data_IF_251111477165
#
_entry.id   IF_251111477165
#
_cell.length_a   1.000
_cell.length_b   1.000
_cell.length_c   1.000
_cell.angle_alpha   90.00
_cell.angle_beta   90.00
_cell.angle_gamma   90.00
#
_symmetry.space_group_name_H-M   'P 1'
#
loop_
_entity.id
_entity.type
_entity.pdbx_description
1 polymer ?
#
# COMPACT_ATOMS: atom_id res chain seq x y z
N UNK A 1 -17.08 10.12 -18.56
CA UNK A 1 -17.10 8.58 -19.70
C UNK A 1 -15.18 8.74 -19.63
N UNK A 2 -15.29 7.38 -19.34
CA UNK A 2 -13.72 6.66 -19.98
C UNK A 2 -12.57 6.86 -19.16
N UNK A 3 -12.27 7.20 -18.32
CA UNK A 3 -11.01 7.19 -17.55
C UNK A 3 -10.35 5.64 -16.71
N UNK A 4 -10.98 5.05 -17.19
CA UNK A 4 -10.79 3.64 -16.71
C UNK A 4 -9.61 3.06 -16.81
N UNK A 5 -8.40 3.79 -17.33
CA UNK A 5 -7.35 3.71 -17.84
C UNK A 5 -6.25 4.24 -16.88
N UNK A 6 -6.65 5.43 -16.35
CA UNK A 6 -5.93 5.84 -15.26
C UNK A 6 -5.36 5.36 -13.83
N UNK A 7 -3.98 4.92 -13.75
CA UNK A 7 -3.63 4.30 -12.27
C UNK A 7 -4.35 5.34 -11.02
N UNK A 8 -4.67 4.93 -9.96
CA UNK A 8 -4.98 5.57 -9.11
C UNK A 8 -4.43 6.57 -8.49
N UNK A 9 -3.07 6.35 -8.63
CA UNK A 9 -1.76 7.66 -8.24
C UNK A 9 -1.49 9.07 -9.27
N UNK A 10 -2.46 8.87 -10.31
CA UNK A 10 -2.23 9.84 -11.32
C UNK A 10 -3.34 10.97 -11.22
N UNK A 11 -4.55 10.21 -10.93
CA UNK A 11 -6.17 11.16 -10.00
C UNK A 11 -5.61 11.70 -8.87
N UNK A 12 -5.30 11.18 -7.83
CA UNK A 12 -4.56 12.19 -6.58
C UNK A 12 -3.42 12.76 -6.58
N UNK A 13 -2.17 13.01 -7.66
CA UNK A 13 -1.62 13.51 -7.52
C UNK A 13 -2.11 15.53 -8.53
N UNK A 14 -2.88 15.06 -9.46
CA UNK A 14 -3.36 16.03 -10.03
C UNK A 14 -4.61 16.44 -9.50
N UNK A 15 -5.31 15.84 -8.35
CA UNK A 15 -6.61 16.54 -7.19
C UNK A 15 -5.44 17.27 -6.06
N UNK A 16 -4.12 16.72 -5.54
CA UNK A 16 -3.70 17.47 -5.14
C UNK A 16 -2.85 18.84 -5.46
N UNK A 17 -2.81 19.02 -6.33
CA UNK A 17 -2.39 20.25 -7.21
C UNK A 17 -3.14 20.84 -7.18
N UNK A 18 -4.55 20.52 -7.94
CA UNK A 18 -5.71 21.20 -8.53
C UNK A 18 -6.22 22.02 -7.18
N UNK A 19 -6.34 21.77 -6.05
CA UNK A 19 -6.51 21.69 -4.82
C UNK A 19 -5.49 22.74 -4.02
N UNK A 20 -4.31 22.96 -4.49
CA UNK A 20 -3.28 23.51 -4.10
C UNK A 20 -2.46 23.12 -2.46
N UNK A 21 -2.25 21.31 -2.91
CA UNK A 21 -1.68 20.51 -1.68
C UNK A 21 0.26 20.29 -1.78
N UNK A 22 0.02 20.22 -3.11
CA UNK A 22 1.43 20.69 -3.57
C UNK A 22 1.78 21.48 -4.29
N UNK A 23 2.76 21.94 -4.46
CA UNK A 23 3.41 22.77 -4.92
C UNK A 23 4.75 22.13 -6.18
N UNK A 24 5.01 23.25 -7.30
CA UNK A 24 5.90 22.36 -8.59
C UNK A 24 7.59 22.03 -8.02
N UNK A 25 7.93 21.98 -6.75
CA UNK A 25 9.08 21.38 -6.23
C UNK A 25 8.87 19.80 -5.36
N UNK A 26 7.50 19.95 -5.28
CA UNK A 26 7.86 18.67 -4.60
C UNK A 26 7.98 17.42 -5.54
N UNK A 27 8.22 16.51 -4.94
CA UNK A 27 8.62 15.43 -5.20
C UNK A 27 7.44 14.07 -5.75
N UNK A 28 7.43 13.92 -7.35
CA UNK A 28 6.49 13.46 -7.61
C UNK A 28 6.96 12.09 -7.75
N UNK A 29 7.33 10.94 -7.07
CA UNK A 29 7.35 9.41 -7.81
C UNK A 29 6.69 8.65 -8.47
N UNK A 30 6.96 8.31 -9.61
CA UNK A 30 6.05 7.42 -10.69
C UNK A 30 6.28 6.23 -10.79
N UNK A 31 5.67 5.16 -9.81
CA UNK A 31 6.16 3.82 -10.06
C UNK A 31 5.35 3.08 -11.33
N UNK A 32 5.97 1.60 -10.98
CA UNK A 32 4.66 0.70 -11.40
C UNK A 32 5.00 0.67 -13.28
N UNK A 33 4.28 -0.23 -13.80
CA UNK A 33 4.09 -0.53 -15.14
C UNK A 33 4.01 0.76 -16.00
N UNK A 34 4.35 1.39 -16.79
CA UNK A 34 3.69 2.32 -17.58
C UNK A 34 3.10 2.15 -18.86
N UNK A 35 1.80 2.56 -18.66
CA UNK A 35 1.15 2.32 -20.33
C UNK A 35 1.28 3.96 -20.85
N UNK A 36 0.80 4.08 -21.95
CA UNK A 36 0.98 5.24 -22.93
C UNK A 36 0.18 6.49 -22.06
N UNK A 37 -1.04 6.07 -22.21
CA UNK A 37 -1.71 6.85 -21.41
C UNK A 37 -0.98 7.87 -19.65
N UNK A 38 -0.32 6.74 -18.53
CA UNK A 38 0.27 6.98 -17.76
C UNK A 38 1.78 7.47 -18.08
N UNK A 39 2.15 7.50 -19.49
CA UNK A 39 3.19 8.58 -19.79
C UNK A 39 2.97 9.45 -20.29
N UNK A 40 1.86 9.51 -20.80
CA UNK A 40 1.13 11.11 -21.16
C UNK A 40 1.02 12.22 -19.94
N UNK A 41 0.52 11.24 -18.88
CA UNK A 41 -0.06 12.37 -17.63
C UNK A 41 1.37 12.77 -17.24
N UNK A 42 2.28 11.52 -17.05
CA UNK A 42 3.73 12.32 -16.38
C UNK A 42 4.56 13.18 -17.35
N UNK A 43 4.43 13.02 -18.44
CA UNK A 43 5.32 13.91 -19.70
C UNK A 43 4.54 15.36 -19.34
N UNK A 44 2.95 15.29 -18.84
CA UNK A 44 2.01 16.69 -18.97
C UNK A 44 2.97 17.29 -17.32
N UNK A 45 2.73 17.07 -16.07
CA UNK A 45 3.13 17.17 -14.84
C UNK A 45 4.73 17.93 -15.15
N UNK A 46 5.72 16.95 -16.12
CA UNK A 46 6.60 17.28 -16.28
C UNK A 46 7.13 18.87 -17.05
N UNK A 47 6.68 19.12 -18.26
CA UNK A 47 5.41 19.87 -19.01
C UNK A 47 5.48 21.01 -18.58
N UNK A 48 4.14 20.91 -17.64
CA UNK A 48 3.82 21.81 -16.84
C UNK A 48 4.30 22.65 -15.64
N UNK A 49 5.81 21.88 -15.32
CA UNK A 49 7.02 22.56 -14.26
C UNK A 49 7.16 22.39 -13.50
N UNK A 50 6.63 20.83 -13.39
CA UNK A 50 7.08 19.97 -12.05
C UNK A 50 8.37 19.02 -12.02
N UNK A 51 9.34 19.82 -11.66
CA UNK A 51 10.66 19.76 -12.07
C UNK A 51 11.81 18.08 -11.23
N UNK A 52 10.31 18.34 -10.13
CA UNK A 52 11.10 16.61 -8.98
C UNK A 52 10.07 15.40 -9.36
N UNK A 53 9.12 15.67 -10.90
CA UNK A 53 8.56 14.69 -11.04
C UNK A 53 9.75 13.24 -11.71
N UNK A 54 9.60 11.92 -11.08
CA UNK A 54 10.79 11.24 -11.44
C UNK A 54 9.76 9.90 -11.69
N UNK A 55 9.76 9.68 -12.60
CA UNK A 55 8.87 8.56 -13.35
C UNK A 55 10.44 6.99 -13.39
N UNK A 56 9.94 6.17 -12.37
CA UNK A 56 10.44 5.14 -11.91
C UNK A 56 10.47 3.73 -13.26
N UNK A 57 11.89 3.72 -14.20
CA UNK A 57 11.86 2.45 -15.07
C UNK A 57 11.45 1.45 -14.54
N UNK A 58 10.43 0.30 -14.95
CA UNK A 58 9.93 -0.85 -14.38
C UNK A 58 10.63 -1.90 -15.20
N UNK A 59 10.90 -1.57 -17.08
CA UNK A 59 11.60 -1.88 -17.44
C UNK A 59 11.99 -1.06 -18.70
N UNK A 60 13.32 -1.83 -19.72
CA UNK A 60 14.05 -1.22 -20.51
C UNK A 60 13.19 -0.55 -21.49
N UNK A 61 12.41 -0.72 -21.87
CA UNK A 61 11.27 -0.63 -22.82
C UNK A 61 10.47 0.79 -22.81
N UNK A 62 10.21 1.36 -21.60
CA UNK A 62 9.87 2.13 -20.86
C UNK A 62 10.36 3.55 -21.74
N UNK A 63 11.29 3.88 -21.50
CA UNK A 63 12.58 4.89 -21.90
C UNK A 63 11.73 5.29 -23.52
N UNK A 64 11.51 3.58 -24.11
CA UNK A 64 11.58 4.47 -25.49
C UNK A 64 10.10 5.10 -25.49
N UNK A 65 9.01 4.85 -24.74
CA UNK A 65 7.86 5.72 -24.63
C UNK A 65 8.09 6.80 -24.40
N UNK A 66 9.04 7.10 -23.29
CA UNK A 66 9.51 8.69 -22.54
C UNK A 66 9.85 9.60 -23.61
N UNK A 67 10.49 9.03 -24.80
CA UNK A 67 10.65 10.17 -25.92
C UNK A 67 10.57 10.61 -26.31
N UNK A 68 9.00 10.14 -26.92
CA UNK A 68 7.94 10.51 -27.39
C UNK A 68 7.28 11.73 -26.97
N UNK A 69 7.31 11.50 -26.02
CA UNK A 69 5.99 12.17 -25.06
C UNK A 69 6.44 13.27 -24.15
N UNK A 70 7.60 13.25 -23.72
CA UNK A 70 8.28 14.17 -23.12
C UNK A 70 9.29 15.49 -24.42
N UNK A 71 8.58 16.73 -23.90
CA UNK A 71 9.18 17.96 -24.35
C UNK A 71 10.40 18.48 -23.67
N UNK A 72 10.45 18.56 -22.38
CA UNK A 72 11.31 19.16 -21.54
C UNK A 72 12.29 17.57 -21.04
N UNK A 73 13.56 18.48 -20.28
CA UNK A 73 14.70 17.81 -19.51
C UNK A 73 14.03 16.95 -18.54
N UNK A 74 13.62 15.46 -18.08
CA UNK A 74 13.32 14.48 -16.87
C UNK A 74 14.33 13.88 -16.22
N UNK A 75 13.96 14.15 -15.22
CA UNK A 75 14.58 13.08 -13.97
C UNK A 75 14.31 11.87 -13.82
N UNK A 76 14.40 10.67 -14.19
CA UNK A 76 14.39 9.61 -14.17
C UNK A 76 14.65 8.37 -13.19
N UNK A 77 14.01 7.55 -12.59
CA UNK A 77 14.36 5.96 -11.77
C UNK A 77 14.55 4.70 -12.37
N UNK A 78 15.70 3.97 -12.05
CA UNK A 78 15.19 2.81 -12.32
C UNK A 78 15.10 1.84 -11.14
N UNK A 79 13.40 1.08 -11.32
CA UNK A 79 13.71 0.14 -10.22
C UNK A 79 14.10 -1.16 -10.97
N UNK A 80 14.56 -2.28 -9.54
CA UNK A 80 15.84 -2.33 -9.76
C UNK A 80 14.91 -4.24 -9.14
N UNK A 81 14.63 -5.22 -9.63
CA UNK A 81 14.05 -6.34 -9.42
C UNK A 81 15.11 -7.10 -8.66
N UNK A 82 14.33 -6.84 -7.38
CA UNK A 82 14.76 -7.78 -6.72
C UNK A 82 14.51 -9.40 -5.99
N UNK A 83 15.63 -10.26 -5.62
CA UNK A 83 15.20 -11.47 -4.80
C UNK A 83 14.46 -11.42 -4.07
N UNK A 84 13.08 -12.28 -4.00
CA UNK A 84 12.19 -12.46 -3.31
C UNK A 84 12.45 -14.03 -2.18
N UNK A 85 12.06 -13.70 -1.25
CA UNK A 85 11.89 -15.08 -0.14
C UNK A 85 11.99 -16.23 -0.56
N UNK A 86 12.05 -17.38 -0.25
CA UNK A 86 12.29 -18.67 -1.23
C UNK A 86 10.27 -19.52 -0.35
N UNK A 87 9.75 -18.76 -0.24
CA UNK A 87 8.54 -19.16 0.26
C UNK A 87 7.61 -18.10 -1.28
N UNK A 88 8.20 -17.65 -1.41
CA UNK A 88 7.38 -17.34 -3.06
C UNK A 88 7.27 -18.19 -4.02
N UNK A 89 6.33 -18.30 -5.10
CA UNK A 89 6.19 -19.10 -5.81
C UNK A 89 7.59 -19.00 -6.97
N UNK A 90 8.03 -17.39 -6.90
CA UNK A 90 8.61 -17.04 -7.99
C UNK A 90 9.93 -16.17 -6.90
N UNK A 91 11.16 -16.86 -7.22
CA UNK A 91 12.73 -16.09 -6.96
C UNK A 91 12.59 -14.68 -6.83
N UNK A 92 12.28 -14.08 -7.76
CA UNK A 92 12.43 -13.00 -8.58
C UNK A 92 11.34 -12.10 -8.68
N UNK A 93 11.56 -10.89 -8.25
CA UNK A 93 9.98 -9.63 -8.25
C UNK A 93 10.12 -9.85 -9.85
N UNK A 94 8.69 -9.39 -10.46
CA UNK A 94 8.23 -9.42 -11.62
C UNK A 94 8.46 -8.29 -12.26
N UNK A 95 8.84 -6.98 -11.37
CA UNK A 95 9.09 -5.94 -11.35
C UNK A 95 10.56 -5.41 -11.32
N UNK A 96 10.65 -4.12 -12.38
CA UNK A 96 12.24 -4.00 -12.18
C UNK A 96 13.09 -4.78 -13.03
N UNK A 97 14.42 -3.93 -13.33
CA UNK A 97 14.78 -4.29 -14.32
C UNK A 97 16.14 -5.25 -13.46
N UNK A 98 16.45 -6.43 -14.13
CA UNK A 98 17.83 -6.75 -13.46
C UNK A 98 18.74 -6.61 -13.06
N UNK A 99 20.15 -6.66 -11.58
CA UNK A 99 20.95 -6.33 -11.46
C UNK A 99 21.71 -6.26 -12.52
N UNK A 100 22.08 -7.03 -12.89
CA UNK A 100 23.31 -7.04 -13.76
C UNK A 100 23.17 -6.27 -15.04
N UNK A 101 21.70 -6.27 -15.94
CA UNK A 101 21.42 -5.29 -17.07
C UNK A 101 21.37 -3.74 -16.42
N UNK A 102 21.38 -3.22 -15.36
CA UNK A 102 20.96 -1.79 -14.90
C UNK A 102 22.12 -0.86 -15.58
N UNK A 103 23.65 -1.32 -15.44
CA UNK A 103 24.78 -0.27 -15.32
C UNK A 103 25.02 -0.46 -16.80
N UNK A 104 24.66 -1.65 -18.03
CA UNK A 104 24.68 -1.69 -19.27
C UNK A 104 23.57 -1.21 -20.17
N UNK A 105 22.58 -1.30 -19.42
CA UNK A 105 21.15 -0.19 -19.40
C UNK A 105 21.72 1.50 -19.84
N UNK A 106 21.94 1.92 -18.53
CA UNK A 106 22.51 3.12 -18.20
C UNK A 106 23.85 3.42 -19.38
N UNK A 107 24.56 3.32 -19.55
CA UNK A 107 25.47 3.12 -20.97
C UNK A 107 25.34 3.44 -21.71
N UNK A 108 24.30 2.28 -22.15
CA UNK A 108 23.58 2.31 -23.63
C UNK A 108 22.86 3.85 -23.84
N UNK A 109 21.86 3.78 -22.89
CA UNK A 109 20.61 4.84 -23.12
C UNK A 109 20.49 6.39 -22.10
N UNK A 110 21.24 5.93 -21.49
CA UNK A 110 20.99 7.49 -20.14
C UNK A 110 22.13 8.31 -20.07
N UNK A 111 23.29 7.83 -20.58
CA UNK A 111 24.60 8.35 -20.32
C UNK A 111 24.87 9.48 -21.07
N UNK A 112 24.30 9.42 -22.00
CA UNK A 112 24.78 10.72 -23.31
C UNK A 112 23.09 11.08 -23.66
N UNK A 113 21.90 10.84 -23.07
CA UNK A 113 20.86 11.46 -22.85
C UNK A 113 20.53 13.05 -22.98
N UNK A 114 20.34 13.76 -24.00
CA UNK A 114 20.27 15.44 -23.48
C UNK A 114 18.55 15.32 -22.94
N UNK A 115 17.79 14.57 -22.48
CA UNK A 115 16.34 14.91 -21.91
C UNK A 115 16.20 13.49 -20.74
N UNK A 116 16.96 12.76 -20.80
CA UNK A 116 16.56 12.09 -19.65
C UNK A 116 18.13 12.01 -18.58
N UNK A 117 17.61 12.22 -16.78
CA UNK A 117 18.58 12.17 -16.21
C UNK A 117 18.61 11.38 -15.31
N UNK A 118 19.35 10.26 -14.82
CA UNK A 118 19.20 9.03 -13.81
C UNK A 118 19.31 10.01 -12.32
N UNK A 119 18.66 9.98 -11.77
CA UNK A 119 18.21 10.62 -10.42
C UNK A 119 18.39 9.81 -9.29
N UNK A 120 17.32 8.45 -9.69
CA UNK A 120 16.77 7.42 -8.49
C UNK A 120 17.01 5.78 -9.04
N UNK A 121 17.68 6.04 -7.44
CA UNK A 121 17.65 3.70 -7.69
C UNK A 121 16.41 3.25 -6.80
N UNK A 122 15.93 2.44 -7.08
CA UNK A 122 14.04 1.94 -6.16
C UNK A 122 14.13 0.43 -6.21
N UNK A 123 14.38 -0.27 -4.84
CA UNK A 123 14.10 -1.10 -4.47
C UNK A 123 12.91 -1.72 -3.97
N UNK A 124 12.47 -2.87 -3.70
CA UNK A 124 11.03 -2.98 -2.73
C UNK A 124 10.92 -4.93 -3.09
N UNK A 125 11.22 -5.51 -1.34
CA UNK A 125 10.89 -6.63 -0.99
C UNK A 125 9.96 -6.66 -0.61
N UNK A 126 8.95 -7.94 -0.86
CA UNK A 126 7.11 -7.90 -1.08
C UNK A 126 7.06 -8.56 0.21
N UNK A 127 8.30 -8.97 1.25
CA UNK A 127 7.78 -9.55 2.39
C UNK A 127 8.47 -8.13 3.71
N UNK A 128 8.14 -7.34 2.83
CA UNK A 128 8.57 -5.87 4.11
C UNK A 128 10.11 -5.81 4.19
N UNK A 129 10.13 -4.58 5.01
CA UNK A 129 11.22 -3.82 6.06
C UNK A 129 11.14 -5.16 7.30
N UNK A 130 12.10 -6.04 7.32
CA UNK A 130 12.32 -7.29 8.38
C UNK A 130 13.81 -7.25 8.94
N UNK A 131 14.31 -7.69 9.96
CA UNK A 131 15.63 -7.77 10.69
C UNK A 131 16.05 -9.28 9.84
N UNK A 132 15.94 -9.71 8.39
CA UNK A 132 16.00 -10.43 8.02
C UNK A 132 17.24 -10.67 6.64
N UNK A 133 17.90 -12.10 6.88
CA UNK A 133 19.32 -12.26 5.87
C UNK A 133 19.15 -11.63 4.89
N UNK A 134 17.59 -12.21 3.86
CA UNK A 134 17.20 -11.31 2.82
C UNK A 134 16.87 -9.96 2.61
N UNK A 135 16.61 -9.22 3.85
CA UNK A 135 16.83 -8.00 3.15
C UNK A 135 17.83 -6.92 3.52
N UNK A 136 18.64 -7.49 4.31
CA UNK A 136 20.47 -7.11 4.12
C UNK A 136 20.79 -7.55 3.17
N UNK A 137 20.79 -8.86 2.35
CA UNK A 137 21.44 -8.81 1.19
C UNK A 137 21.00 -7.96 -0.06
N UNK A 138 19.10 -7.93 0.06
CA UNK A 138 18.90 -7.28 -1.09
C UNK A 138 19.44 -5.64 -0.89
N UNK A 139 19.21 -5.25 0.06
CA UNK A 139 20.11 -3.75 0.21
C UNK A 139 21.78 -3.70 -0.22
N UNK A 140 22.08 -4.80 0.23
CA UNK A 140 23.50 -4.41 0.25
C UNK A 140 23.36 -4.71 -1.36
N UNK A 141 23.19 -5.39 -1.87
CA UNK A 141 22.89 -5.45 -3.96
C UNK A 141 22.70 -4.33 -4.44
N UNK A 142 21.58 -3.40 -4.44
CA UNK A 142 21.33 -2.55 -4.63
C UNK A 142 22.36 -1.08 -4.32
N UNK A 143 22.36 -1.11 -3.16
CA UNK A 143 23.87 -0.41 -2.74
C UNK A 143 25.14 -0.31 -3.74
N UNK A 144 25.71 -1.76 -3.59
CA UNK A 144 26.27 -1.82 -4.73
C UNK A 144 26.12 -1.16 -5.70
N UNK A 145 24.94 -1.41 -6.87
CA UNK A 145 25.05 -1.03 -7.99
C UNK A 145 24.87 0.55 -7.95
N UNK A 146 24.23 1.19 -6.47
CA UNK A 146 24.35 2.88 -6.45
C UNK A 146 25.71 2.97 -6.77
N UNK A 147 26.18 2.61 -6.02
CA UNK A 147 27.99 3.00 -6.21
C UNK A 147 28.87 2.57 -7.26
N UNK A 148 28.26 1.71 -8.05
CA UNK A 148 28.91 1.71 -9.20
C UNK A 148 28.26 2.72 -10.54
N UNK A 149 26.97 2.79 -10.45
CA UNK A 149 26.29 3.77 -10.95
C UNK A 149 26.90 5.46 -10.60
N UNK A 150 26.98 5.40 -9.65
CA UNK A 150 27.31 6.89 -9.04
C UNK A 150 28.56 6.91 -9.40
N UNK A 151 29.86 6.37 -9.73
CA UNK A 151 31.24 6.57 -9.76
C UNK A 151 30.97 6.95 -11.40
N UNK A 152 30.23 6.85 -12.53
CA UNK A 152 29.65 7.45 -14.34
C UNK A 152 28.75 7.61 -14.02
N UNK A 153 27.59 7.96 -13.45
CA UNK A 153 26.87 9.17 -13.07
C UNK A 153 26.35 10.02 -12.17
N UNK A 154 27.84 11.08 -11.84
CA UNK A 154 27.36 12.20 -10.37
C UNK A 154 26.02 12.77 -10.32
N UNK A 155 24.80 12.44 -11.31
CA UNK A 155 23.84 13.25 -10.91
C UNK A 155 22.55 12.37 -9.96
N UNK A 156 22.81 10.80 -10.01
CA UNK A 156 22.61 9.48 -9.42
C UNK A 156 23.17 10.51 -7.66
N UNK A 157 22.24 10.80 -7.17
CA UNK A 157 22.14 11.30 -6.25
C UNK A 157 21.22 10.53 -4.80
N UNK A 158 20.08 9.45 -5.43
CA UNK A 158 18.35 9.24 -4.78
C UNK A 158 18.45 7.79 -4.68
N UNK A 159 18.34 7.13 -3.27
CA UNK A 159 17.93 5.69 -3.10
C UNK A 159 16.30 5.44 -2.68
N UNK A 160 15.93 5.14 -3.58
CA UNK A 160 14.31 4.45 -2.54
C UNK A 160 14.28 3.09 -2.09
N UNK A 161 13.88 2.84 -0.86
CA UNK A 161 14.15 1.57 -0.50
C UNK A 161 12.58 0.95 -0.48
N UNK A 162 11.24 1.89 -1.21
CA UNK A 162 10.14 1.09 -0.89
C UNK A 162 9.40 1.07 0.38
N UNK A 163 8.34 0.77 0.75
CA UNK A 163 7.56 0.27 1.80
C UNK A 163 8.01 -0.94 2.48
N UNK A 164 7.07 -0.95 3.27
CA UNK A 164 7.08 -2.53 3.74
C UNK A 164 7.24 -2.30 5.87
N UNK A 165 7.15 -0.97 6.17
CA UNK A 165 7.05 -1.32 7.76
C UNK A 165 5.81 -2.04 8.05
N UNK A 166 6.16 -2.93 8.70
CA UNK A 166 5.12 -3.27 9.64
C UNK A 166 3.67 -2.54 10.44
N UNK A 167 2.51 -2.66 10.16
CA UNK A 167 1.65 -1.91 10.75
C UNK A 167 1.29 -2.85 12.42
N UNK A 168 0.45 -2.61 13.30
CA UNK A 168 0.36 -2.95 14.31
C UNK A 168 -1.03 -3.83 14.18
N UNK A 169 -0.84 -5.03 14.48
CA UNK A 169 -1.93 -5.74 14.13
C UNK A 169 -2.36 -6.84 14.93
N UNK A 170 -1.77 -6.55 16.04
CA UNK A 170 -2.15 -7.18 17.45
C UNK A 170 -2.14 -6.04 18.75
N UNK A 171 -2.89 -6.55 20.03
CA UNK A 171 -2.48 -5.63 21.27
C UNK A 171 -0.91 -5.96 21.89
N UNK A 172 -0.22 -6.96 21.15
CA UNK A 172 0.88 -7.43 22.01
C UNK A 172 2.02 -7.55 20.49
N UNK A 173 1.55 -6.46 19.69
CA UNK A 173 2.58 -6.27 18.55
C UNK A 173 3.82 -5.41 19.29
N UNK A 174 5.05 -5.71 18.53
CA UNK A 174 5.82 -4.96 19.02
C UNK A 174 7.17 -4.80 17.78
N UNK A 175 7.37 -4.16 17.17
CA UNK A 175 8.41 -3.88 16.42
C UNK A 175 9.24 -2.78 17.08
N UNK A 176 10.92 -2.93 16.53
CA UNK A 176 11.90 -1.74 16.81
C UNK A 176 11.81 -0.79 15.83
N UNK A 177 11.20 0.11 15.10
CA UNK A 177 10.95 0.93 14.30
C UNK A 177 12.69 1.67 13.97
N UNK A 178 12.49 2.10 15.50
CA UNK A 178 14.29 3.06 15.53
C UNK A 178 15.34 2.28 15.26
N UNK A 179 15.56 0.91 15.94
CA UNK A 179 16.52 0.46 15.68
C UNK A 179 16.71 -0.14 13.99
N UNK A 180 16.06 -0.17 13.70
CA UNK A 180 15.36 -1.24 12.02
C UNK A 180 16.10 0.43 11.32
N UNK A 181 15.74 1.14 11.48
CA UNK A 181 16.30 2.60 10.90
C UNK A 181 17.64 2.98 11.13
N UNK A 182 18.00 2.77 12.20
CA UNK A 182 19.13 3.21 12.14
C UNK A 182 20.16 1.97 11.84
N UNK A 183 19.77 0.81 11.53
CA UNK A 183 20.46 -0.47 11.08
C UNK A 183 20.40 -0.32 9.64
N UNK A 184 19.59 0.83 8.65
CA UNK A 184 19.07 0.66 7.76
C UNK A 184 20.34 1.74 7.30
N UNK A 185 20.46 3.02 7.93
CA UNK A 185 20.98 4.10 7.51
C UNK A 185 22.74 3.68 7.84
N UNK A 186 23.05 2.64 8.66
CA UNK A 186 24.10 2.59 9.14
C UNK A 186 24.62 1.50 8.09
N UNK A 187 24.14 0.66 7.64
CA UNK A 187 24.48 -0.39 6.54
C UNK A 187 24.72 0.46 4.92
N UNK A 188 23.17 1.55 4.66
CA UNK A 188 24.01 2.57 3.66
C UNK A 188 25.41 3.14 3.64
N UNK A 189 25.35 3.60 4.82
CA UNK A 189 26.71 4.57 5.26
C UNK A 189 27.68 3.69 4.75
N UNK A 190 28.24 2.58 6.01
CA UNK A 190 28.77 1.81 5.51
C UNK A 190 29.26 1.17 3.98
N UNK A 191 28.16 0.87 3.38
CA UNK A 191 28.65 0.42 1.94
C UNK A 191 29.28 1.53 1.21
N UNK A 192 28.87 3.22 1.08
CA UNK A 192 29.02 4.31 0.94
C UNK A 192 30.65 4.59 1.13
N UNK A 193 30.84 4.58 2.23
CA UNK A 193 32.04 4.75 2.87
C UNK A 193 33.34 3.90 1.93
N UNK A 194 33.19 2.62 2.11
CA UNK A 194 33.73 0.97 1.45
C UNK A 194 34.29 1.59 0.03
N UNK A 195 32.81 2.35 -0.85
CA UNK A 195 33.55 2.49 -1.89
C UNK A 195 33.40 3.96 -2.55
N UNK A 196 34.11 4.69 -1.85
CA UNK A 196 34.59 6.09 -1.21
C UNK A 196 33.39 6.57 -2.40
N UNK A 197 31.97 6.69 -2.16
CA UNK A 197 30.70 7.05 -2.93
C UNK A 197 30.03 7.80 -1.85
N UNK A 198 29.97 8.98 -2.18
CA UNK A 198 28.57 9.60 -1.41
C UNK A 198 27.42 8.88 -1.16
N UNK A 199 26.80 9.64 0.43
CA UNK A 199 25.36 8.81 0.57
C UNK A 199 24.47 9.53 -0.11
N UNK A 200 23.52 8.24 -0.73
CA UNK A 200 22.08 8.77 -1.59
C UNK A 200 21.10 9.66 -0.09
N UNK A 201 19.99 10.45 -1.19
CA UNK A 201 18.75 11.29 -0.62
C UNK A 201 18.34 9.77 -0.49
N UNK A 202 17.71 9.39 0.82
CA UNK A 202 16.80 8.15 0.94
C UNK A 202 15.51 8.54 0.96
N UNK A 203 14.29 7.98 0.35
CA UNK A 203 13.14 7.89 -0.07
C UNK A 203 12.32 6.48 0.50
N UNK A 204 10.82 6.97 1.15
CA UNK A 204 10.95 6.05 1.73
C UNK A 204 9.38 5.93 0.90
N UNK A 205 8.66 4.87 1.10
CA UNK A 205 7.08 4.77 0.59
C UNK A 205 5.97 3.87 1.97
N UNK A 206 6.47 4.45 3.19
CA UNK A 206 5.71 4.02 4.19
C UNK A 206 4.28 3.93 4.49
N UNK A 207 3.49 3.85 3.40
CA UNK A 207 1.99 4.07 2.96
C UNK A 207 1.50 3.39 4.40
N UNK A 208 1.13 2.60 4.42
CA UNK A 208 0.73 1.52 5.54
C UNK A 208 1.22 1.43 7.00
N UNK A 209 2.00 2.11 7.06
CA UNK A 209 2.64 2.90 8.32
C UNK A 209 1.95 4.00 8.51
N UNK A 210 2.08 4.50 7.70
CA UNK A 210 2.18 6.43 7.53
C UNK A 210 0.61 6.20 8.34
N UNK A 211 -0.92 5.33 7.62
CA UNK A 211 -2.11 5.69 6.95
C UNK A 211 -2.67 4.39 8.02
N UNK A 212 -2.00 3.30 7.99
CA UNK A 212 -2.99 2.32 8.67
C UNK A 212 -3.54 2.25 9.89
N UNK A 213 -3.11 2.93 10.91
CA UNK A 213 -3.37 3.06 12.56
C UNK A 213 -4.91 4.19 12.33
N UNK A 214 -5.09 4.83 11.08
CA UNK A 214 -6.34 6.36 10.83
C UNK A 214 -7.68 5.64 10.62
N UNK A 215 -7.50 4.21 10.31
CA UNK A 215 -8.87 3.51 10.13
C UNK A 215 -9.57 2.68 10.92
N UNK A 216 -10.83 2.34 10.46
CA UNK A 216 -11.42 0.69 11.73
C UNK A 216 -12.30 0.67 10.35
N UNK A 217 -12.76 -0.24 10.30
CA UNK A 217 -14.30 -1.06 9.69
C UNK A 217 -14.87 -1.60 10.62
N UNK A 218 -16.54 -1.03 10.94
CA UNK A 218 -16.91 -1.46 12.27
C UNK A 218 -18.68 -2.41 11.77
N UNK A 219 -18.59 -3.14 11.87
CA UNK A 219 -19.77 -4.21 11.94
C UNK A 219 -20.59 -4.51 13.30
N UNK A 220 -21.82 -4.59 12.58
CA UNK A 220 -23.00 -5.04 13.58
C UNK A 220 -22.97 -6.96 12.97
N UNK A 221 -23.27 -7.62 14.06
CA UNK A 221 -23.23 -9.14 14.11
C UNK A 221 -24.87 -9.00 14.21
N UNK A 222 -25.34 -9.76 12.83
CA UNK A 222 -26.96 -10.00 12.56
C UNK A 222 -27.21 -11.24 12.34
N UNK A 223 -26.07 -12.23 12.71
CA UNK A 223 -27.05 -13.72 13.09
C UNK A 223 -26.01 -13.91 14.00
N UNK A 224 -26.45 -15.38 14.72
CA UNK A 224 -25.94 -16.18 15.02
C UNK A 224 -26.71 -17.76 14.68
N UNK A 225 -25.28 -18.30 14.34
CA UNK A 225 -25.63 -19.93 13.45
C UNK A 225 -25.14 -20.66 14.02
N UNK A 226 -25.34 -22.07 14.83
CA UNK A 226 -25.13 -22.91 15.78
C UNK A 226 -24.85 -24.29 14.80
N UNK A 227 -24.04 -24.38 13.75
CA UNK A 227 -23.99 -25.63 12.97
C UNK A 227 -23.54 -26.94 13.61
N UNK A 228 -22.71 -27.38 14.65
CA UNK A 228 -22.32 -28.70 15.74
C UNK A 228 -22.09 -27.96 16.73
N UNK A 229 -21.75 -28.55 17.52
CA UNK A 229 -21.57 -28.71 19.38
C UNK A 229 -20.31 -27.89 19.19
N UNK A 230 -19.67 -27.51 17.98
CA UNK A 230 -18.45 -26.67 18.29
C UNK A 230 -18.19 -25.63 17.57
N UNK A 231 -18.78 -25.37 16.46
CA UNK A 231 -19.13 -24.43 15.54
C UNK A 231 -20.13 -23.42 16.04
N UNK A 232 -19.97 -22.80 16.13
CA UNK A 232 -20.62 -21.47 16.77
C UNK A 232 -20.42 -19.84 15.67
N UNK A 233 -21.14 -19.94 14.24
CA UNK A 233 -20.78 -18.61 13.82
C UNK A 233 -22.09 -17.28 14.19
N UNK A 234 -20.95 -16.37 14.09
CA UNK A 234 -21.76 -15.15 14.00
C UNK A 234 -21.33 -14.47 12.84
N UNK A 235 -22.33 -13.70 12.08
CA UNK A 235 -22.70 -13.45 10.62
C UNK A 235 -22.67 -11.75 11.02
N UNK A 236 -21.59 -11.35 10.60
CA UNK A 236 -21.79 -9.57 10.34
C UNK A 236 -22.62 -8.84 9.48
N UNK A 237 -22.78 -8.15 9.06
CA UNK A 237 -23.68 -7.13 8.12
C UNK A 237 -22.92 -6.58 6.85
N UNK A 238 -21.75 -6.89 6.67
CA UNK A 238 -21.25 -6.86 5.55
C UNK A 238 -20.19 -8.03 4.83
N UNK A 239 -19.32 -8.24 4.48
CA UNK A 239 -18.14 -9.37 3.72
C UNK A 239 -17.02 -8.85 3.87
N UNK A 240 -15.97 -9.88 4.28
CA UNK A 240 -14.64 -9.50 4.66
C UNK A 240 -14.18 -9.47 3.28
N UNK A 241 -14.57 -10.26 2.17
CA UNK A 241 -13.62 -10.11 1.34
C UNK A 241 -13.86 -8.95 0.32
N UNK A 242 -14.85 -8.05 0.20
CA UNK A 242 -15.86 -6.55 -0.25
C UNK A 242 -14.97 -5.45 0.79
N UNK A 243 -14.76 -5.77 2.31
CA UNK A 243 -14.30 -4.76 2.73
C UNK A 243 -13.40 -4.62 3.69
N UNK A 244 -12.58 -6.12 3.83
CA UNK A 244 -11.48 -5.93 4.55
C UNK A 244 -10.45 -7.48 3.37
N UNK A 245 -10.23 -7.15 2.42
CA UNK A 245 -10.18 -8.32 1.51
C UNK A 245 -8.79 -8.38 1.78
N UNK A 246 -7.45 -8.13 2.46
CA UNK A 246 -6.45 -8.61 2.46
C UNK A 246 -6.01 -9.65 3.71
N UNK A 247 -7.79 -9.92 4.63
CA UNK A 247 -7.91 -11.19 5.50
C UNK A 247 -7.89 -12.35 4.61
N UNK A 248 -8.54 -12.44 3.37
CA UNK A 248 -9.17 -13.65 2.64
C UNK A 248 -7.55 -13.27 1.26
N UNK A 249 -7.20 -12.53 0.76
CA UNK A 249 -5.85 -12.17 -0.47
C UNK A 249 -4.56 -12.54 0.33
N UNK A 250 -4.24 -12.08 1.42
CA UNK A 250 -2.77 -12.02 2.05
C UNK A 250 -2.70 -12.83 3.17
N UNK A 251 -4.35 -13.35 3.93
CA UNK A 251 -3.75 -13.77 5.09
C UNK A 251 -4.00 -12.64 6.37
N UNK A 252 -4.26 -11.27 6.00
CA UNK A 252 -3.50 -9.87 6.86
C UNK A 252 -4.54 -10.39 8.14
N UNK A 253 -3.73 -9.99 8.88
CA UNK A 253 -4.70 -9.52 10.61
C UNK A 253 -4.82 -8.20 10.69
N UNK A 254 -5.85 -8.23 11.69
CA UNK A 254 -6.07 -7.01 12.50
C UNK A 254 -6.30 -6.47 13.67
N UNK A 255 -6.48 -5.94 14.67
CA UNK A 255 -6.84 -5.76 16.07
C UNK A 255 -8.36 -6.43 15.67
N UNK A 256 -9.17 -6.84 16.64
CA UNK A 256 -10.65 -6.72 16.55
C UNK A 256 -10.27 -7.09 17.62
N UNK A 257 -12.25 -5.99 18.40
CA UNK A 257 -12.01 -6.08 19.51
C UNK A 257 -13.55 -5.50 19.74
N UNK A 258 -14.67 -6.51 20.45
CA UNK A 258 -15.65 -5.96 20.84
C UNK A 258 -16.12 -4.30 21.15
N UNK A 259 -16.56 -3.80 20.55
CA UNK A 259 -17.29 -2.26 20.64
C UNK A 259 -18.12 -2.08 21.60
N UNK A 260 -19.09 -2.89 21.79
CA UNK A 260 -19.81 -2.89 23.40
C UNK A 260 -20.22 -4.26 23.83
N UNK A 261 -20.86 -4.33 24.76
CA UNK A 261 -21.09 -5.19 25.85
C UNK A 261 -19.94 -6.16 26.46
N UNK A 262 -19.07 -5.35 26.79
CA UNK A 262 -17.91 -5.40 26.98
C UNK A 262 -17.96 -6.84 28.84
N UNK A 263 -18.71 -6.28 28.90
CA UNK A 263 -19.05 -7.01 30.52
C UNK A 263 -19.60 -8.20 30.61
N UNK A 264 -20.00 -8.47 29.53
CA UNK A 264 -20.86 -10.40 29.21
C UNK A 264 -19.76 -11.11 28.97
N UNK A 265 -20.46 -12.07 29.56
CA UNK A 265 -19.65 -13.68 29.12
C UNK A 265 -19.33 -14.07 27.81
N UNK A 266 -17.68 -14.15 27.47
CA UNK A 266 -17.57 -14.31 25.87
C UNK A 266 -17.47 -15.62 25.67
N UNK A 267 -18.05 -15.99 24.65
CA UNK A 267 -17.87 -17.18 23.90
C UNK A 267 -16.58 -17.38 22.60
N UNK A 268 -16.48 -18.83 22.35
CA UNK A 268 -15.36 -18.76 21.07
C UNK A 268 -17.00 -18.59 20.04
N UNK A 269 -16.17 -18.22 18.71
CA UNK A 269 -17.12 -17.84 17.44
C UNK A 269 -16.14 -17.96 16.52
N UNK A 270 -16.47 -18.59 15.18
CA UNK A 270 -16.18 -18.39 13.75
C UNK A 270 -16.89 -16.98 13.66
N UNK A 271 -16.30 -16.05 12.39
CA UNK A 271 -16.76 -14.85 11.85
C UNK A 271 -17.39 -15.04 10.35
N UNK A 272 -18.32 -15.14 10.21
CA UNK A 272 -18.37 -15.11 8.83
C UNK A 272 -19.41 -13.64 8.47
N UNK A 273 -18.96 -13.97 6.54
CA UNK A 273 -19.70 -12.36 5.58
C UNK A 273 -21.07 -12.65 5.26
N UNK A 274 -21.90 -12.38 4.73
CA UNK A 274 -23.30 -12.57 3.94
C UNK A 274 -22.92 -13.16 2.80
N UNK A 275 -21.86 -12.99 2.02
CA UNK A 275 -21.81 -13.38 0.59
C UNK A 275 -21.68 -15.10 0.18
N UNK A 276 -21.95 -15.55 -0.81
CA UNK A 276 -21.82 -17.17 -0.96
C UNK A 276 -20.63 -17.46 -1.06
N UNK A 277 -20.14 -16.81 -1.50
CA UNK A 277 -18.33 -17.26 -1.94
C UNK A 277 -17.80 -17.94 -0.01
N UNK A 278 -17.06 -19.60 -0.41
CA UNK A 278 -16.87 -20.32 1.21
C UNK A 278 -15.56 -19.58 1.72
N UNK A 279 -15.18 -18.68 1.40
CA UNK A 279 -13.55 -17.88 1.68
C UNK A 279 -14.08 -16.61 2.50
N UNK A 280 -15.91 -16.46 2.44
CA UNK A 280 -16.06 -14.80 3.02
C UNK A 280 -16.34 -15.40 4.75
N UNK A 281 -14.94 -15.28 5.29
CA UNK A 281 -14.77 -15.37 6.77
C UNK A 281 -13.75 -15.02 7.29
N UNK A 282 -13.41 -14.76 8.73
CA UNK A 282 -12.37 -14.31 9.20
C UNK A 282 -11.40 -15.28 9.45
N UNK A 283 -10.54 -15.21 8.81
CA UNK A 283 -9.41 -16.15 9.13
C UNK A 283 -7.73 -16.10 9.28
N UNK A 284 -8.10 -15.30 10.27
CA UNK A 284 -6.38 -14.79 10.98
C UNK A 284 -6.26 -16.71 10.95
N UNK A 285 -5.21 -16.70 10.69
CA UNK A 285 -4.09 -17.94 11.08
C UNK A 285 -3.94 -18.36 12.46
N UNK A 286 -3.31 -17.49 13.11
CA UNK A 286 -2.98 -17.68 14.39
C UNK A 286 -3.76 -18.10 15.28
N UNK A 287 -5.02 -17.70 14.68
CA UNK A 287 -5.73 -17.33 15.66
C UNK A 287 -7.31 -17.70 15.02
N UNK A 288 -7.47 -18.84 14.33
CA UNK A 288 -8.91 -19.29 13.49
C UNK A 288 -10.10 -20.23 14.71
N UNK A 289 -9.05 -20.62 15.52
CA UNK A 289 -10.16 -21.33 16.98
C UNK A 289 -9.69 -20.50 17.99
N UNK A 290 -9.35 -18.94 17.68
CA UNK A 290 -9.16 -18.35 18.84
C UNK A 290 -9.99 -17.13 19.11
N UNK A 291 -10.89 -17.04 18.30
CA UNK A 291 -11.84 -15.68 18.44
C UNK A 291 -12.98 -16.04 19.43
N UNK A 292 -12.60 -14.56 20.44
CA UNK A 292 -13.83 -15.03 21.43
C UNK A 292 -14.42 -13.33 21.70
N UNK A 293 -16.00 -13.52 21.79
CA UNK A 293 -16.56 -12.71 21.80
C UNK A 293 -18.09 -12.72 23.07
N UNK A 294 -18.41 -11.24 23.25
CA UNK A 294 -19.43 -11.98 24.07
C UNK A 294 -20.91 -12.34 23.61
N UNK A 295 -21.16 -13.36 24.61
CA UNK A 295 -22.61 -13.60 23.80
C UNK A 295 -23.39 -12.89 23.26
N UNK A 296 -24.33 -13.21 22.35
CA UNK A 296 -25.49 -12.15 21.69
C UNK A 296 -27.04 -12.54 23.27
N UNK A 297 -27.24 -11.63 23.65
CA UNK A 297 -28.83 -11.92 23.86
C UNK A 297 -29.81 -10.86 23.08
N UNK A 298 -30.98 -11.18 22.87
CA UNK A 298 -32.01 -11.10 22.00
C UNK A 298 -32.54 -9.21 22.72
N UNK A 299 -33.34 -8.80 21.24
CA UNK A 299 -32.36 -7.49 22.09
C UNK A 299 -31.82 -6.72 21.69
N UNK A 300 -30.08 -7.09 21.62
CA UNK A 300 -28.84 -5.61 21.73
C UNK A 300 -28.02 -6.41 20.83
N UNK A 301 -27.78 -5.16 20.05
CA UNK A 301 -26.92 -5.83 19.03
C UNK A 301 -25.49 -5.69 19.54
N UNK A 302 -24.76 -6.38 18.98
CA UNK A 302 -22.81 -6.72 19.10
C UNK A 302 -22.54 -5.81 18.33
N UNK A 303 -21.88 -5.11 18.19
CA UNK A 303 -20.76 -4.23 17.44
C UNK A 303 -19.42 -4.99 17.71
N UNK A 304 -18.82 -5.11 16.32
CA UNK A 304 -17.34 -5.51 16.99
C UNK A 304 -16.29 -4.45 15.50
N UNK A 305 -15.24 -3.87 16.28
CA UNK A 305 -14.07 -3.22 14.89
C UNK A 305 -13.33 -4.05 14.83
N UNK A 306 -12.58 -3.71 13.51
CA UNK A 306 -11.24 -3.91 12.94
C UNK A 306 -10.40 -3.19 13.00
N UNK A 307 -9.66 -2.58 13.60
CA UNK A 307 -8.68 -1.69 13.52
C UNK A 307 -7.32 -1.55 13.34
N UNK A 308 -6.75 -0.27 12.29
CA UNK A 308 -5.27 -0.42 11.53
C UNK A 308 -6.10 -0.85 10.16
N UNK A 309 -7.22 -0.62 9.93
CA UNK A 309 -7.53 -0.69 8.28
C UNK A 309 -7.59 0.53 7.16
N UNK A 310 -6.54 1.25 7.72
CA UNK A 310 -6.73 2.76 6.77
C UNK A 310 -6.18 2.54 5.96
N UNK A 311 -5.34 1.48 5.32
CA UNK A 311 -4.16 1.39 4.22
C UNK A 311 -5.31 0.07 3.97
N UNK A 312 -5.31 0.14 2.25
CA UNK A 312 -5.93 -0.77 1.18
C UNK A 312 -7.07 -1.19 1.73
N UNK A 313 -7.44 -1.96 1.54
CA UNK A 313 -8.86 -2.57 2.52
C UNK A 313 -10.17 -2.01 0.93
N UNK A 314 -10.88 -1.65 2.05
CA UNK A 314 -12.07 -1.35 0.40
C UNK A 314 -11.29 -0.33 -0.26
N UNK A 315 -10.46 0.16 0.03
CA UNK A 315 -9.98 1.21 -1.16
C UNK A 315 -9.51 0.18 -2.29
N UNK A 316 -8.82 -1.02 -2.32
CA UNK A 316 -8.13 -1.67 -3.39
C UNK A 316 -9.25 -1.87 -4.94
N UNK A 317 -10.62 -1.99 -4.36
CA UNK A 317 -11.25 -1.99 -5.01
C UNK A 317 -12.31 -0.74 -5.65
N UNK A 318 -12.15 0.30 -4.85
CA UNK A 318 -12.44 1.48 -5.25
C UNK A 318 -13.70 1.70 -4.37
N UNK A 319 -14.45 2.87 -4.44
CA UNK A 319 -15.84 3.28 -3.60
C UNK A 319 -16.47 1.85 -3.24
N UNK A 320 -16.27 1.36 -2.54
CA UNK A 320 -18.16 0.01 -2.64
C UNK A 320 -16.83 -0.88 -2.19
N UNK A 321 -15.02 -1.02 -2.36
CA UNK A 321 -15.14 -1.97 -2.70
C UNK A 321 -14.64 -3.10 -3.50
N UNK A 322 -14.66 -4.55 -3.46
CA UNK A 322 -15.07 -5.72 -4.54
C UNK A 322 -16.13 -5.76 -4.59
N UNK A 323 -17.17 -5.88 -5.37
CA UNK A 323 -18.42 -5.79 -5.89
C UNK A 323 -18.95 -7.65 -5.51
N UNK A 324 -18.80 -7.95 -4.82
CA UNK A 324 -19.11 -9.88 -4.25
C UNK A 324 -20.13 -9.38 -4.38
N UNK A 325 -21.38 -10.03 -4.82
CA UNK A 325 -22.98 -10.22 -4.68
C UNK A 325 -23.55 -8.87 -4.63
N UNK A 326 -22.92 -8.01 -5.16
CA UNK A 326 -23.01 -6.46 -4.77
C UNK A 326 -23.99 -5.75 -3.44
N UNK A 327 -22.83 -6.39 -2.29
CA UNK A 327 -22.42 -6.00 -1.44
C UNK A 327 -22.47 -4.75 -1.59
N UNK A 328 -23.58 -3.47 -0.83
CA UNK A 328 -23.00 -1.77 -0.89
C UNK A 328 -21.84 -1.36 -0.21
N UNK A 329 -21.36 -0.54 -0.44
CA UNK A 329 -20.45 0.03 -0.03
C UNK A 329 -20.90 0.76 1.49
N UNK A 330 -20.60 0.45 2.99
CA UNK A 330 -20.40 1.02 4.05
C UNK A 330 -20.84 2.63 3.88
N UNK A 331 -21.77 3.19 5.03
CA UNK A 331 -21.03 4.71 4.99
C UNK A 331 -19.72 4.60 5.87
N UNK A 332 -19.06 6.30 5.04
CA UNK A 332 -17.81 6.58 6.21
C UNK A 332 -18.01 7.40 7.05
N UNK A 333 -17.44 8.00 8.10
CA UNK A 333 -17.55 8.68 9.07
C UNK A 333 -15.92 8.77 9.30
N UNK A 334 -15.69 10.12 9.50
CA UNK A 334 -14.63 11.06 9.99
C UNK A 334 -14.78 11.01 11.20
N UNK A 335 -14.09 10.59 12.20
CA UNK A 335 -13.76 11.03 13.81
C UNK A 335 -12.47 11.81 13.67
N UNK A 336 -12.33 13.52 14.20
CA UNK A 336 -10.84 13.78 14.55
C UNK A 336 -11.38 14.83 16.33
N UNK A 337 -10.63 15.09 16.50
CA UNK A 337 -9.91 16.08 17.66
C UNK A 337 -10.19 17.41 17.30
N UNK A 338 -11.15 18.58 18.32
CA UNK A 338 -10.81 19.74 17.87
C UNK A 338 -9.84 20.03 18.59
N UNK A 339 -8.73 21.10 18.09
CA UNK A 339 -7.85 21.11 18.66
C UNK A 339 -7.65 22.74 19.82
N UNK A 340 -9.69 22.96 19.91
CA UNK A 340 -9.56 24.35 20.87
C UNK A 340 -9.81 23.44 21.98
N UNK A 341 -10.55 22.69 22.33
CA UNK A 341 -11.50 21.94 23.67
C UNK A 341 -11.18 20.81 23.73
N UNK A 342 -10.23 20.13 22.55
CA UNK A 342 -9.97 18.95 22.90
C UNK A 342 -11.08 17.35 22.78
N UNK A 343 -12.07 18.01 22.58
CA UNK A 343 -13.35 17.11 22.44
C UNK A 343 -13.22 16.15 21.07
N UNK A 344 -13.91 15.12 20.51
CA UNK A 344 -14.17 14.25 19.93
C UNK A 344 -15.31 14.53 18.97
N UNK A 345 -14.96 15.31 17.79
CA UNK A 345 -16.28 15.10 16.75
C UNK A 345 -16.53 14.25 15.40
N UNK A 346 -17.27 13.86 15.22
CA UNK A 346 -17.94 13.25 13.76
C UNK A 346 -18.11 13.72 12.78
N UNK A 347 -17.89 13.66 11.46
CA UNK A 347 -18.51 13.82 10.23
C UNK A 347 -18.81 12.88 9.42
N UNK A 348 -20.04 12.86 8.78
CA UNK A 348 -20.53 11.76 7.23
C UNK A 348 -19.30 12.71 6.02
N UNK A 349 -18.69 11.69 5.83
CA UNK A 349 -17.61 11.96 4.62
C UNK A 349 -18.64 10.99 3.47
N UNK A 350 -18.51 9.81 3.75
CA UNK A 350 -19.95 9.34 2.33
C UNK A 350 -20.87 8.30 3.04
N UNK A 351 -21.75 8.48 2.46
CA UNK A 351 -23.35 8.00 2.33
C UNK A 351 -22.89 6.82 2.28
N UNK A 352 -23.47 5.45 3.18
CA UNK A 352 -23.94 4.47 2.41
C UNK A 352 -24.54 4.08 0.84
N UNK A 353 -23.83 2.98 0.29
CA UNK A 353 -24.14 2.87 -1.18
C UNK A 353 -26.30 2.17 -0.95
N UNK A 354 -26.82 2.90 -1.66
CA UNK A 354 -28.13 2.81 -2.16
C UNK A 354 -28.66 2.21 -3.03
N UNK A 355 -29.18 0.77 -3.08
CA UNK A 355 -29.13 0.05 -4.58
C UNK A 355 -29.23 0.84 -6.23
N UNK A 356 -29.76 1.77 -5.77
CA UNK A 356 -30.13 2.59 -7.32
C UNK A 356 -28.43 3.04 -7.22
N UNK A 357 -27.77 3.29 -6.18
CA UNK A 357 -26.55 3.86 -6.53
C UNK A 357 -25.65 2.50 -7.32
N UNK A 358 -25.78 1.18 -6.77
CA UNK A 358 -25.65 0.01 -7.26
C UNK A 358 -26.13 -0.43 -8.65
N UNK A 359 -27.57 -0.21 -9.15
CA UNK A 359 -27.81 -0.14 -10.46
C UNK A 359 -27.16 0.46 -11.36
N UNK A 360 -26.93 1.86 -10.88
CA UNK A 360 -26.10 2.87 -12.03
C UNK A 360 -24.90 2.08 -12.27
N UNK A 361 -23.48 1.45 -11.30
CA UNK A 361 -22.58 1.16 -11.56
C UNK A 361 -22.53 -0.33 -12.78
N UNK A 362 -24.03 -1.07 -12.52
CA UNK A 362 -24.45 -2.12 -13.56
C UNK A 362 -25.14 -1.56 -15.04
N UNK A 363 -24.79 -0.29 -14.86
CA UNK A 363 -25.91 0.65 -16.12
C UNK A 363 -26.74 0.79 -16.60
N UNK A 364 -27.94 0.36 -15.29
CA UNK A 364 -29.10 0.81 -15.60
C UNK A 364 -29.23 2.37 -14.54
#
# INVERSE_FOLDING_TARGET
>A
DTDRSRGLGDVYKRQLYDGGIIDKDRYIICNGFKRPQYVENIAQLVNDGFVNTIPVLDNKEELDLFEDAFTKKCKVGIRIACEEEPKFEFYTSRLGIRYNDIIDFYKAKLKNSKKFQLKMLHFFINTGIKDTAYYWNELSKCMNVYCELKAICPELDSLNIGGGFPIKNSLNFEYDYEYLTEEIIAQIKNICHRNDTEEPNIFTEFGSFTVGESGAALYSIVNQKQQNDRENWYMIDSSFITTLPDTWGINQRYIMLAVNNWDREYQRVLLGGLTCDSEDFYNAESHTNAIFLPKLEPGNTQYIGFFHTGAYQESLGGFGGIQHCLIPAPKHIIIDRDKSDNEYYTRLFAKEQSYRSMLRILGY
#
